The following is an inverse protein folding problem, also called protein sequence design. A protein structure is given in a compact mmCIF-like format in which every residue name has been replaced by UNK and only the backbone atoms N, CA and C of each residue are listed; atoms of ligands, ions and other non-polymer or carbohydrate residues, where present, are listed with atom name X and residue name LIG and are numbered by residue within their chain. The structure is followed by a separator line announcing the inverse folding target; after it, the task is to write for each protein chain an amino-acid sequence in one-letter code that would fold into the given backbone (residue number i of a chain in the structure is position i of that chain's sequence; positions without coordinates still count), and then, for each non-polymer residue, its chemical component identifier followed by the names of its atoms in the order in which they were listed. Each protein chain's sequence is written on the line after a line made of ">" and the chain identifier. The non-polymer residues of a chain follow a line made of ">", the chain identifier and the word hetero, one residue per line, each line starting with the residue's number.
data_IF_284865556041
#
_entry.id   IF_284865556041
#
_cell.length_a   1.000
_cell.length_b   1.000
_cell.length_c   1.000
_cell.angle_alpha   90.00
_cell.angle_beta   90.00
_cell.angle_gamma   90.00
#
_symmetry.space_group_name_H-M   'P 1'
#
loop_
_entity.id
_entity.type
_entity.pdbx_description
1 polymer ?
#
# COMPACT_ATOMS: atom_id res chain seq x y z
N UNK A 1 13.80 12.33 19.81
CA UNK A 1 13.10 11.37 20.87
C UNK A 1 12.50 10.06 19.59
N UNK A 2 13.50 9.14 18.75
CA UNK A 2 12.89 8.35 18.11
C UNK A 2 11.98 7.38 18.56
N UNK A 3 10.59 7.08 18.81
CA UNK A 3 10.02 6.34 19.35
C UNK A 3 10.53 4.79 18.34
N UNK A 4 11.08 4.13 18.74
CA UNK A 4 11.37 2.40 18.55
C UNK A 4 9.65 2.15 18.37
N UNK A 5 9.42 1.93 16.94
CA UNK A 5 7.73 1.26 16.90
C UNK A 5 8.09 0.03 16.76
N UNK A 6 7.80 -0.73 17.74
CA UNK A 6 7.82 -2.41 17.64
C UNK A 6 7.53 -2.43 16.10
N UNK A 7 7.75 -3.54 15.97
CA UNK A 7 7.83 -4.43 14.23
C UNK A 7 6.44 -4.83 14.47
N UNK A 8 5.73 -3.88 14.05
CA UNK A 8 4.37 -4.30 13.92
C UNK A 8 3.98 -5.25 13.28
N UNK A 9 3.09 -7.15 13.76
CA UNK A 9 3.04 -7.84 12.82
C UNK A 9 2.84 -7.75 11.49
N UNK A 10 3.57 -7.68 10.72
CA UNK A 10 3.35 -7.65 9.04
C UNK A 10 3.35 -9.13 8.18
N UNK A 11 2.60 -9.53 8.09
CA UNK A 11 2.28 -10.66 6.88
C UNK A 11 2.35 -10.66 5.47
N UNK A 12 3.08 -11.17 4.48
CA UNK A 12 2.57 -11.54 3.69
C UNK A 12 2.75 -12.58 2.98
N UNK A 13 1.54 -13.39 2.70
CA UNK A 13 1.29 -14.48 1.85
C UNK A 13 1.10 -14.50 0.43
N UNK A 14 1.57 -14.53 -0.91
CA UNK A 14 1.51 -14.69 -2.10
C UNK A 14 1.33 -16.08 -2.53
N UNK A 15 0.17 -16.26 -3.20
CA UNK A 15 0.14 -17.28 -4.61
C UNK A 15 -0.43 -16.90 -6.08
N UNK A 16 -0.03 -17.73 -6.50
CA UNK A 16 0.03 -17.77 -7.57
C UNK A 16 1.60 -17.76 -8.30
N UNK A 17 2.49 -17.78 -7.50
CA UNK A 17 3.74 -17.58 -8.04
C UNK A 17 4.34 -19.40 -8.68
N UNK A 18 4.65 -19.01 -9.71
CA UNK A 18 5.48 -20.64 -9.67
C UNK A 18 6.81 -20.90 -10.55
N UNK A 19 7.48 -21.54 -10.76
CA UNK A 19 8.00 -21.54 -11.45
C UNK A 19 8.57 -21.29 -13.10
N UNK A 20 7.49 -21.60 -13.30
CA UNK A 20 6.77 -21.39 -15.03
C UNK A 20 6.57 -20.03 -15.15
N UNK A 21 6.54 -19.24 -14.04
CA UNK A 21 5.82 -17.63 -14.05
C UNK A 21 4.91 -17.65 -13.44
N UNK A 22 3.44 -17.08 -13.53
CA UNK A 22 2.27 -16.52 -12.89
C UNK A 22 1.35 -17.56 -13.37
N UNK A 23 0.84 -17.89 -12.75
CA UNK A 23 -0.48 -18.94 -12.40
C UNK A 23 -2.15 -17.82 -12.81
N UNK A 24 -3.24 -18.11 -13.77
CA UNK A 24 -4.13 -17.62 -13.69
C UNK A 24 -4.96 -16.47 -13.15
N UNK A 25 -4.73 -16.99 -11.40
CA UNK A 25 -5.00 -15.86 -10.92
C UNK A 25 -3.73 -15.90 -9.78
N UNK A 26 -3.70 -14.53 -9.64
CA UNK A 26 -2.47 -13.92 -8.41
C UNK A 26 -3.08 -13.73 -7.04
N UNK A 27 -2.86 -13.86 -5.94
CA UNK A 27 -3.53 -13.29 -5.07
C UNK A 27 -1.69 -12.81 -3.59
N UNK A 28 -2.46 -12.00 -3.13
CA UNK A 28 -1.45 -11.24 -2.14
C UNK A 28 -2.30 -10.89 -0.69
N UNK A 29 -2.18 -11.81 0.34
CA UNK A 29 -2.66 -11.53 1.19
C UNK A 29 -2.01 -11.00 2.13
N UNK A 30 -2.18 -9.93 2.52
CA UNK A 30 -1.43 -8.23 3.55
C UNK A 30 -2.32 -8.89 4.74
N UNK A 31 -1.81 -9.22 6.24
CA UNK A 31 -2.16 -9.32 7.73
C UNK A 31 -1.26 -8.31 8.27
N UNK A 32 -2.19 -7.33 8.94
CA UNK A 32 -1.54 -6.60 9.47
C UNK A 32 -2.38 -6.50 10.96
N UNK A 33 -1.87 -5.63 11.79
CA UNK A 33 -2.89 -5.48 13.22
C UNK A 33 -3.37 -4.31 12.76
N UNK A 34 -4.84 -4.03 13.56
CA UNK A 34 -5.57 -3.13 13.84
C UNK A 34 -5.29 -1.88 13.76
N UNK A 35 -5.62 -1.14 12.70
CA UNK A 35 -4.73 0.38 12.70
C UNK A 35 -3.56 0.77 11.90
N UNK A 36 -2.84 -0.51 11.38
CA UNK A 36 -1.86 -0.18 10.46
C UNK A 36 -2.31 -0.55 9.43
N UNK A 37 -3.05 0.29 8.47
CA UNK A 37 -4.24 0.18 7.36
C UNK A 37 -4.13 1.21 6.38
N UNK A 38 -2.19 1.34 5.76
CA UNK A 38 -2.24 2.47 4.69
C UNK A 38 -3.02 2.32 3.83
N UNK A 39 -3.32 1.04 3.57
CA UNK A 39 -3.60 0.60 2.05
C UNK A 39 -5.33 0.86 1.73
N UNK A 40 -5.99 0.84 2.67
CA UNK A 40 -7.42 1.72 2.55
C UNK A 40 -7.60 2.80 2.63
N UNK A 41 -6.32 3.62 3.24
CA UNK A 41 -6.45 5.41 2.68
C UNK A 41 -6.01 5.15 1.54
N UNK A 42 -5.13 5.00 1.07
CA UNK A 42 -4.72 5.47 -0.33
C UNK A 42 -5.94 4.72 -1.17
N UNK A 43 -6.39 3.77 -0.87
CA UNK A 43 -7.97 3.07 -1.84
C UNK A 43 -8.81 4.06 -1.62
N UNK A 44 -9.12 4.81 -0.57
CA UNK A 44 -10.32 6.07 -0.27
C UNK A 44 -9.94 7.13 -0.96
N UNK A 45 -8.60 7.40 -1.05
CA UNK A 45 -8.38 8.55 -1.69
C UNK A 45 -8.12 8.22 -2.91
N UNK A 46 -7.87 7.67 -3.81
CA UNK A 46 -7.86 7.50 -5.03
C UNK A 46 -9.51 7.28 -5.59
N UNK A 47 -10.37 6.76 -4.66
CA UNK A 47 -11.82 6.95 -5.33
C UNK A 47 -12.32 8.06 -4.89
N UNK A 48 -11.88 8.91 -4.04
CA UNK A 48 -12.47 10.40 -3.68
C UNK A 48 -11.71 11.23 -4.87
N UNK A 49 -10.58 11.36 -5.27
CA UNK A 49 -9.72 11.62 -6.12
C UNK A 49 -9.72 11.36 -7.53
N UNK A 50 -10.38 10.88 -8.65
CA UNK A 50 -9.92 10.77 -9.48
C UNK A 50 -8.99 10.60 -10.64
N UNK A 51 -8.62 12.71 -10.46
CA UNK A 51 -7.23 13.00 -10.90
C UNK A 51 -6.33 12.16 -10.85
N UNK A 52 -5.85 12.14 -9.12
CA UNK A 52 -4.86 11.07 -8.65
C UNK A 52 -4.97 9.68 -9.15
N UNK A 53 -5.76 9.03 -8.98
CA UNK A 53 -5.68 7.83 -9.44
C UNK A 53 -5.26 7.71 -11.31
N UNK A 54 -5.77 8.22 -12.09
CA UNK A 54 -5.52 8.75 -13.53
C UNK A 54 -3.85 9.15 -13.55
N UNK A 55 -3.29 9.80 -12.59
CA UNK A 55 -1.96 9.81 -12.21
C UNK A 55 -1.07 9.10 -12.09
N UNK A 56 -1.72 8.13 -10.98
CA UNK A 56 -0.89 7.22 -10.39
C UNK A 56 -1.13 5.37 -11.75
N UNK A 57 -2.58 5.98 -12.60
CA UNK A 57 -2.31 5.47 -13.47
C UNK A 57 -1.32 5.00 -14.30
N UNK A 58 -1.34 6.53 -15.01
CA UNK A 58 -0.31 6.67 -16.05
C UNK A 58 1.42 6.44 -15.83
N UNK A 59 1.89 6.50 -14.47
CA UNK A 59 2.84 6.02 -13.60
C UNK A 59 3.39 4.78 -13.62
N UNK A 60 2.29 3.79 -13.59
CA UNK A 60 2.21 2.63 -13.52
C UNK A 60 2.69 1.69 -14.90
N UNK A 61 2.15 2.41 -15.73
CA UNK A 61 2.09 2.42 -17.36
C UNK A 61 3.14 2.13 -17.31
N UNK A 62 3.47 3.72 -17.11
CA UNK A 62 5.29 3.95 -17.53
C UNK A 62 6.11 3.52 -17.02
N UNK A 63 6.24 2.90 -15.78
CA UNK A 63 7.44 2.11 -15.08
C UNK A 63 7.38 0.51 -15.30
N UNK A 64 5.68 0.19 -15.55
CA UNK A 64 5.95 -1.10 -16.48
C UNK A 64 6.66 -1.27 -18.26
N UNK A 65 6.59 -0.21 -18.64
CA UNK A 65 7.83 -0.23 -19.61
C UNK A 65 9.52 -0.51 -19.37
N UNK A 66 9.68 1.11 -18.12
CA UNK A 66 11.20 0.93 -17.92
C UNK A 66 11.33 -0.24 -16.52
N UNK A 67 10.49 -0.66 -16.40
CA UNK A 67 10.73 -1.95 -15.25
C UNK A 67 10.44 -3.55 -15.62
N UNK A 68 10.66 -3.44 -16.75
CA UNK A 68 9.74 -4.99 -17.82
C UNK A 68 10.40 -6.52 -16.77
N UNK A 69 11.78 -6.16 -16.61
CA UNK A 69 12.71 -7.38 -16.44
C UNK A 69 12.73 -7.16 -14.72
N UNK A 70 12.26 -5.67 -13.73
CA UNK A 70 12.95 -5.88 -12.36
C UNK A 70 11.26 -5.23 -11.82
N UNK A 71 11.29 -6.16 -11.17
CA UNK A 71 9.86 -5.74 -10.24
C UNK A 71 10.26 -5.39 -8.96
N UNK A 72 11.36 -5.43 -8.22
CA UNK A 72 11.38 -4.75 -7.15
C UNK A 72 11.79 -3.10 -7.36
N UNK A 73 12.49 -2.83 -8.74
CA UNK A 73 12.48 -1.73 -9.21
C UNK A 73 10.98 -1.38 -9.67
N UNK A 74 9.73 -1.83 -10.09
CA UNK A 74 9.07 -1.13 -10.56
C UNK A 74 8.04 -0.79 -8.83
N UNK A 75 8.18 -1.76 -7.77
CA UNK A 75 8.09 -1.28 -6.62
C UNK A 75 8.23 -0.12 -6.02
N UNK A 76 9.77 -0.32 -6.19
CA UNK A 76 10.45 1.14 -5.24
C UNK A 76 9.95 2.75 -6.37
N UNK A 77 9.86 2.46 -7.71
CA UNK A 77 9.89 3.19 -8.20
C UNK A 77 8.59 4.28 -8.07
N UNK A 78 7.26 3.58 -7.75
CA UNK A 78 6.00 3.96 -7.25
C UNK A 78 6.07 4.34 -5.65
N UNK A 79 6.68 3.64 -4.54
CA UNK A 79 6.76 3.97 -3.58
C UNK A 79 6.39 5.37 -3.06
N UNK A 80 7.50 6.39 -3.38
CA UNK A 80 7.30 7.62 -3.11
C UNK A 80 6.16 8.23 -3.28
N UNK A 81 5.04 8.00 -4.38
CA UNK A 81 3.78 8.69 -4.89
C UNK A 81 2.73 7.85 -3.99
N UNK A 82 2.82 6.31 -3.96
CA UNK A 82 2.04 5.97 -2.69
C UNK A 82 1.83 6.65 -1.50
N UNK A 83 3.27 6.90 -0.96
CA UNK A 83 3.74 7.37 0.87
C UNK A 83 3.29 9.00 0.55
N UNK A 84 2.98 9.23 -0.13
CA UNK A 84 2.46 10.94 -0.40
C UNK A 84 1.15 10.94 -0.44
N UNK A 85 0.36 10.22 -1.30
CA UNK A 85 -1.38 10.35 -1.01
C UNK A 85 -1.56 9.36 0.12
N UNK A 86 -1.08 8.27 0.67
CA UNK A 86 -1.24 7.80 2.00
C UNK A 86 -1.53 8.68 2.89
N UNK A 87 -0.60 9.38 3.08
CA UNK A 87 -0.05 10.57 4.19
C UNK A 87 -1.50 11.89 4.04
N UNK A 88 -1.69 12.19 2.92
CA UNK A 88 -2.55 12.82 2.93
C UNK A 88 -4.09 12.10 3.07
N UNK A 89 -3.87 11.20 2.88
CA UNK A 89 -5.59 10.37 3.09
C UNK A 89 -5.69 10.43 4.47
N UNK A 90 -4.69 9.97 5.04
CA UNK A 90 -4.57 9.89 6.36
C UNK A 90 -4.90 11.21 7.44
N UNK A 91 -4.37 12.19 6.78
CA UNK A 91 -4.96 13.27 7.37
C UNK A 91 -5.57 14.04 7.12
N UNK A 92 -6.44 13.77 6.07
CA UNK A 92 -7.94 14.14 5.53
C UNK A 92 -9.22 13.15 5.97
N UNK A 93 -8.83 11.75 6.34
CA UNK A 93 -9.83 11.08 7.02
C UNK A 93 -9.03 10.85 8.00
N UNK A 94 -8.89 11.54 8.84
CA UNK A 94 -8.38 10.78 9.89
C UNK A 94 -9.14 10.12 10.93
N UNK A 95 -8.65 9.21 11.69
CA UNK A 95 -9.34 8.26 12.92
C UNK A 95 -10.46 7.37 11.78
N UNK A 96 -10.92 7.74 10.61
CA UNK A 96 -11.38 6.43 9.29
C UNK A 96 -11.44 5.07 10.05
N UNK A 97 -10.17 4.82 10.35
CA UNK A 97 -10.00 3.26 10.21
C UNK A 97 -9.15 3.28 11.84
N UNK A 98 -9.02 3.96 12.70
CA UNK A 98 -8.82 3.49 13.85
C UNK A 98 -9.58 2.73 14.61
N UNK A 99 -8.89 1.80 15.38
CA UNK A 99 -10.02 0.04 16.43
C UNK A 99 -10.98 0.89 16.96
N UNK A 100 -11.90 0.51 17.37
CA UNK A 100 -12.66 1.55 18.28
C UNK A 100 -12.00 0.90 19.78
N UNK A 101 -11.58 -0.05 20.19
CA UNK A 101 -10.75 -0.60 20.99
C UNK A 101 -9.17 0.13 21.29
N UNK A 102 -8.85 1.18 20.33
CA UNK A 102 -7.83 1.63 20.71
C UNK A 102 -7.68 2.55 21.88
N UNK A 103 -7.15 1.63 23.01
CA UNK A 103 -6.85 2.23 24.24
C UNK A 103 -5.82 3.46 24.22
N UNK A 104 -6.61 4.81 24.34
CA UNK A 104 -4.88 6.14 24.50
C UNK A 104 -4.04 5.85 25.13
N UNK A 105 -2.79 5.33 25.06
CA UNK A 105 -1.53 5.38 25.38
C UNK A 105 -1.39 4.31 26.75
N UNK A 106 -0.69 2.94 26.58
CA UNK A 106 0.57 3.01 27.40
C UNK A 106 1.78 3.02 26.60
#
# INVERSE_FOLDING_TARGET
>A
MHAQTSPGFRLVFNKGYTPNGLDEKVYHLHVRYSGDWDELYFRDYLQKYPQVADEYGRLKLELAGRCRHDRDGYTNAKADFIRKYTRLATDEFKGRYTPADAKPGE
#
